data_IF_574945615436
#
_entry.id   IF_574945615436
#
_cell.length_a   1.000
_cell.length_b   1.000
_cell.length_c   1.000
_cell.angle_alpha   90.00
_cell.angle_beta   90.00
_cell.angle_gamma   90.00
#
_symmetry.space_group_name_H-M   'P 1'
#
loop_
_entity.id
_entity.type
_entity.pdbx_description
1 polymer ?
#
# COMPACT_ATOMS: atom_id res chain seq x y z
N UNK A 1 -16.74 12.33 -16.36
CA UNK A 1 -17.78 11.14 -15.71
C UNK A 1 -18.55 10.59 -16.71
N UNK A 2 -17.65 9.03 -16.94
CA UNK A 2 -18.53 8.65 -18.14
C UNK A 2 -19.78 7.63 -17.44
N UNK A 3 -20.88 7.65 -17.94
CA UNK A 3 -21.51 6.31 -17.47
C UNK A 3 -22.97 6.97 -16.95
N UNK A 4 -23.62 7.91 -17.46
CA UNK A 4 -24.87 8.15 -16.71
C UNK A 4 -25.90 7.16 -17.12
N UNK A 5 -25.45 5.65 -17.14
CA UNK A 5 -26.21 4.99 -16.69
C UNK A 5 -26.30 4.34 -15.35
N UNK A 6 -24.80 4.36 -15.19
CA UNK A 6 -24.58 3.76 -13.59
C UNK A 6 -24.86 4.72 -12.30
N UNK A 7 -24.56 6.19 -12.96
CA UNK A 7 -25.62 6.73 -12.21
C UNK A 7 -27.04 6.75 -11.26
N UNK A 8 -27.66 6.20 -12.98
CA UNK A 8 -29.40 6.20 -12.43
C UNK A 8 -29.40 4.61 -12.05
N UNK A 9 -28.77 3.57 -12.41
CA UNK A 9 -28.36 2.42 -11.39
C UNK A 9 -28.36 2.99 -9.84
N UNK A 10 -27.36 3.71 -9.60
CA UNK A 10 -26.94 4.32 -8.06
C UNK A 10 -28.11 4.57 -7.68
N UNK A 11 -28.98 5.70 -8.32
CA UNK A 11 -30.10 6.27 -7.67
C UNK A 11 -31.03 5.14 -7.80
N UNK A 12 -31.46 4.36 -8.59
CA UNK A 12 -32.50 3.60 -8.04
C UNK A 12 -32.32 2.34 -7.37
N UNK A 13 -31.42 1.71 -7.19
CA UNK A 13 -30.82 1.08 -5.58
C UNK A 13 -31.03 1.74 -4.44
N UNK A 14 -30.26 3.40 -4.32
CA UNK A 14 -30.81 4.04 -3.56
C UNK A 14 -32.07 4.18 -3.20
N UNK A 15 -33.27 4.34 -4.34
CA UNK A 15 -34.37 4.80 -3.92
C UNK A 15 -34.88 2.91 -3.16
N UNK A 16 -34.54 2.18 -3.78
CA UNK A 16 -35.42 0.16 -3.54
C UNK A 16 -34.65 0.03 -2.67
N UNK A 17 -33.65 0.93 -1.59
CA UNK A 17 -33.07 0.62 -0.39
C UNK A 17 -33.99 1.36 0.51
N UNK A 18 -34.94 0.66 1.33
CA UNK A 18 -35.56 1.48 2.00
C UNK A 18 -35.26 1.83 3.23
N UNK A 19 -33.86 1.62 3.51
CA UNK A 19 -33.23 2.32 4.90
C UNK A 19 -32.25 3.13 4.20
N UNK A 20 -31.79 4.28 3.54
CA UNK A 20 -31.01 4.87 3.29
C UNK A 20 -29.55 4.94 4.47
N UNK A 21 -30.23 5.21 5.69
CA UNK A 21 -29.15 5.70 6.75
C UNK A 21 -28.21 4.28 6.58
N UNK A 22 -29.12 2.96 7.19
CA UNK A 22 -28.22 1.66 7.10
C UNK A 22 -27.47 1.48 6.12
N UNK A 23 -27.81 1.67 4.59
CA UNK A 23 -26.44 1.67 3.79
C UNK A 23 -25.94 2.24 3.47
N UNK A 24 -25.74 4.04 4.44
CA UNK A 24 -24.86 4.86 4.56
C UNK A 24 -23.91 3.97 5.41
N UNK A 25 -24.41 3.84 6.23
CA UNK A 25 -23.49 3.43 7.71
C UNK A 25 -22.83 1.74 7.69
N UNK A 26 -23.54 1.14 6.46
CA UNK A 26 -22.88 0.04 5.66
C UNK A 26 -20.99 0.52 5.11
N UNK A 27 -22.00 1.50 3.90
CA UNK A 27 -20.91 2.24 3.19
C UNK A 27 -19.63 2.21 4.16
N UNK A 28 -19.81 3.69 4.94
CA UNK A 28 -19.35 4.17 6.12
C UNK A 28 -18.11 2.92 7.24
N UNK A 29 -18.56 2.01 7.39
CA UNK A 29 -18.05 0.94 8.25
C UNK A 29 -17.26 0.11 6.71
N UNK A 30 -17.44 -0.23 5.79
CA UNK A 30 -16.86 -0.84 4.49
C UNK A 30 -14.97 0.11 4.19
N UNK A 31 -15.86 1.61 3.83
CA UNK A 31 -14.70 2.40 3.86
C UNK A 31 -13.62 2.67 4.95
N UNK A 32 -13.93 2.40 6.53
CA UNK A 32 -12.89 2.27 7.55
C UNK A 32 -12.44 1.21 7.68
N UNK A 33 -12.88 0.11 7.39
CA UNK A 33 -12.07 -1.12 7.30
C UNK A 33 -11.05 -1.05 5.98
N UNK A 34 -11.37 -0.33 5.07
CA UNK A 34 -10.43 -0.34 3.62
C UNK A 34 -9.45 0.58 3.96
N UNK A 35 -9.65 1.42 4.70
CA UNK A 35 -8.70 2.35 5.29
C UNK A 35 -8.13 1.89 5.82
N UNK A 36 -8.36 1.17 7.16
CA UNK A 36 -7.21 0.42 8.44
C UNK A 36 -6.40 -0.36 7.34
N UNK A 37 -7.00 -1.47 6.41
CA UNK A 37 -6.28 -2.23 5.90
C UNK A 37 -4.86 -1.26 5.01
N UNK A 38 -5.31 -0.67 3.99
CA UNK A 38 -4.64 0.16 3.66
C UNK A 38 -3.50 0.94 4.64
N UNK A 39 -3.47 1.49 5.65
CA UNK A 39 -2.53 2.01 6.55
C UNK A 39 -1.50 0.73 7.45
N UNK A 40 -2.59 -0.31 7.46
CA UNK A 40 -1.45 -1.92 8.01
C UNK A 40 -0.50 -1.94 6.55
N UNK A 41 -0.98 -1.99 5.55
CA UNK A 41 0.05 -2.71 4.49
C UNK A 41 1.07 -1.40 3.97
N UNK A 42 0.88 -0.04 4.04
CA UNK A 42 1.61 0.84 3.67
C UNK A 42 2.73 0.65 5.25
N UNK A 43 2.05 0.29 6.36
CA UNK A 43 3.32 0.57 7.46
C UNK A 43 4.11 -0.81 7.27
N UNK A 44 3.66 -2.17 7.11
CA UNK A 44 4.52 -3.32 6.89
C UNK A 44 5.56 -2.86 5.02
N UNK A 45 4.66 -2.47 4.35
CA UNK A 45 5.60 -2.17 3.05
C UNK A 45 6.87 -1.19 3.43
N UNK A 46 6.90 0.11 4.34
CA UNK A 46 7.41 0.81 4.52
C UNK A 46 8.70 0.00 5.76
N UNK A 47 7.59 -0.39 6.49
CA UNK A 47 8.87 -1.15 7.56
C UNK A 47 9.84 -2.60 7.25
N UNK A 48 9.51 -3.05 5.74
CA UNK A 48 10.35 -4.01 4.89
C UNK A 48 11.72 -2.81 4.94
N UNK A 49 10.81 -2.16 3.67
CA UNK A 49 12.09 -1.21 3.03
C UNK A 49 13.30 -0.49 3.53
N UNK A 50 12.27 0.17 5.10
CA UNK A 50 13.86 0.55 5.71
C UNK A 50 14.25 -0.75 6.58
N UNK A 51 13.79 -1.31 6.83
CA UNK A 51 14.21 -3.08 7.21
C UNK A 51 15.86 -3.33 5.97
N UNK A 52 15.25 -3.42 4.83
CA UNK A 52 16.63 -3.91 4.00
C UNK A 52 17.51 -2.76 3.88
N UNK A 53 17.08 -1.23 3.80
CA UNK A 53 18.28 -0.94 3.58
C UNK A 53 19.09 -0.20 4.70
N UNK A 54 18.03 -0.87 5.95
CA UNK A 54 19.73 -0.79 7.26
C UNK A 54 20.73 -1.97 7.03
N UNK A 55 20.16 -3.15 6.33
CA UNK A 55 20.64 -4.23 6.01
C UNK A 55 21.68 -4.38 5.16
N UNK A 56 21.38 -3.67 3.92
CA UNK A 56 22.38 -3.45 3.19
C UNK A 56 23.78 -2.49 3.32
N UNK A 57 23.33 -1.51 4.40
CA UNK A 57 23.89 -0.15 4.82
C UNK A 57 24.77 -0.99 5.74
N UNK A 58 24.66 -1.92 6.40
CA UNK A 58 25.43 -2.89 7.56
C UNK A 58 26.43 -3.75 6.43
N UNK A 59 25.75 -4.30 5.71
CA UNK A 59 26.63 -5.26 4.64
C UNK A 59 27.97 -4.37 4.19
N UNK A 60 27.40 -3.30 3.43
CA UNK A 60 28.60 -2.34 2.81
C UNK A 60 29.41 -1.94 3.72
N UNK A 61 29.29 -1.53 5.20
CA UNK A 61 30.17 -1.59 6.23
C UNK A 61 31.53 -2.37 6.37
N UNK A 62 30.63 -3.73 5.94
CA UNK A 62 31.26 -4.78 5.75
C UNK A 62 32.28 -5.15 4.90
N UNK A 63 32.10 -4.44 4.13
CA UNK A 63 33.41 -4.93 2.21
C UNK A 63 32.51 -5.93 1.96
N UNK A 64 30.74 -6.75 2.03
CA UNK A 64 30.30 -7.34 0.97
C UNK A 64 30.04 -6.75 -0.44
N UNK A 65 29.86 -7.54 -1.59
CA UNK A 65 29.78 -7.37 -2.46
C UNK A 65 28.35 -7.11 -2.43
N UNK A 66 28.32 -6.10 -3.81
CA UNK A 66 27.24 -5.49 -4.37
C UNK A 66 25.77 -6.66 -4.69
N UNK A 67 26.56 -7.32 -5.37
CA UNK A 67 25.62 -8.60 -5.28
C UNK A 67 25.08 -9.48 -4.93
N UNK A 68 25.66 -10.09 -4.14
CA UNK A 68 25.50 -10.64 -2.40
C UNK A 68 24.68 -9.52 -1.31
N UNK A 69 25.03 -8.43 -1.40
CA UNK A 69 23.93 -7.54 -0.91
C UNK A 69 22.64 -7.17 -1.59
N UNK A 70 22.54 -7.16 -3.29
CA UNK A 70 21.29 -7.31 -3.64
C UNK A 70 20.36 -8.74 -3.61
N UNK A 71 21.07 -10.05 -3.94
CA UNK A 71 20.66 -11.16 -3.74
C UNK A 71 20.13 -10.84 -1.68
N UNK A 72 20.49 -10.50 -1.15
CA UNK A 72 20.02 -10.94 0.19
C UNK A 72 18.80 -9.80 0.44
N UNK A 73 19.06 -8.37 0.00
CA UNK A 73 18.18 -7.48 0.53
C UNK A 73 17.02 -7.18 -0.12
N UNK A 74 16.81 -7.97 -1.60
CA UNK A 74 15.93 -7.46 -2.72
C UNK A 74 15.99 -6.11 -3.16
N UNK A 75 16.92 -5.22 -3.11
CA UNK A 75 17.40 -3.92 -3.41
C UNK A 75 17.82 -4.17 -5.21
N UNK A 76 17.70 -3.02 -5.69
CA UNK A 76 18.73 -3.11 -6.68
C UNK A 76 20.26 -2.87 -6.62
N UNK A 77 21.08 -3.04 -7.48
CA UNK A 77 22.77 -2.54 -7.65
C UNK A 77 22.74 -0.91 -6.96
N UNK A 78 21.32 -0.43 -8.40
CA UNK A 78 21.52 1.42 -8.47
C UNK A 78 21.12 1.93 -6.88
N UNK A 79 20.14 1.50 -5.87
CA UNK A 79 19.70 1.58 -5.42
C UNK A 79 20.66 1.34 -3.93
N UNK A 80 21.20 0.53 -4.08
CA UNK A 80 22.56 -0.24 -3.48
C UNK A 80 23.66 1.06 -3.04
N UNK A 81 23.98 1.59 -4.42
CA UNK A 81 24.93 2.76 -4.85
C UNK A 81 24.70 3.95 -4.21
N UNK A 82 23.36 4.01 -4.55
CA UNK A 82 22.68 5.34 -3.79
C UNK A 82 23.28 5.58 -1.82
N UNK A 83 23.09 4.29 -1.50
CA UNK A 83 22.78 4.02 0.00
C UNK A 83 24.51 4.64 0.43
N UNK A 84 25.45 4.40 -0.25
CA UNK A 84 26.84 5.24 -0.56
C UNK A 84 27.34 6.03 -0.69
N UNK A 85 26.20 7.67 -0.92
CA UNK A 85 26.64 9.06 -1.23
C UNK A 85 26.16 9.60 0.32
#
# INVERSE_FOLDING_TARGET
MKEPMLKKAMDTLEFLSQDMAARMAYDARMKALSDEQSRIESAEAKGRSETSREIAIRLLDRDVDLQTISEATGLSIEEIKELRQ
#
